data_IF_732509096901
#
_entry.id   IF_732509096901
#
_cell.length_a   1.000
_cell.length_b   1.000
_cell.length_c   1.000
_cell.angle_alpha   90.00
_cell.angle_beta   90.00
_cell.angle_gamma   90.00
#
_symmetry.space_group_name_H-M   'P 1'
#
loop_
_entity.id
_entity.type
_entity.pdbx_description
1 polymer ?
#
# COMPACT_ATOMS: atom_id res chain seq x y z
N UNK A 1 -32.79 -3.09 -20.73
CA UNK A 1 -32.19 -2.01 -19.91
C UNK A 1 -32.02 -0.92 -20.39
N UNK A 2 -31.86 0.34 -19.54
CA UNK A 2 -31.10 1.58 -20.26
C UNK A 2 -29.83 1.89 -19.30
N UNK A 3 -29.04 1.22 -20.13
CA UNK A 3 -27.45 1.71 -19.92
C UNK A 3 -27.48 3.21 -19.92
N UNK A 4 -27.24 3.86 -18.72
CA UNK A 4 -26.87 5.05 -18.52
C UNK A 4 -25.61 5.11 -18.22
N UNK A 5 -25.00 6.69 -17.80
CA UNK A 5 -23.98 6.92 -17.74
C UNK A 5 -23.21 6.20 -16.09
N UNK A 6 -24.38 6.25 -15.66
CA UNK A 6 -23.84 5.52 -14.26
C UNK A 6 -23.94 4.25 -14.07
N UNK A 7 -24.69 3.58 -15.10
CA UNK A 7 -24.45 2.12 -14.88
C UNK A 7 -22.97 1.53 -15.57
N UNK A 8 -22.75 2.25 -16.32
CA UNK A 8 -21.32 2.01 -16.99
C UNK A 8 -19.77 2.61 -15.85
N UNK A 9 -20.15 3.55 -14.92
CA UNK A 9 -19.39 3.74 -14.37
C UNK A 9 -19.25 2.91 -13.02
N UNK A 10 -20.21 2.68 -12.80
CA UNK A 10 -20.67 1.46 -11.75
C UNK A 10 -20.01 -0.10 -12.07
N UNK A 11 -20.40 -0.26 -13.54
CA UNK A 11 -19.88 -1.72 -14.18
C UNK A 11 -17.71 -1.29 -13.76
N UNK A 12 -17.25 -0.32 -14.06
CA UNK A 12 -16.04 -0.06 -14.30
C UNK A 12 -16.21 2.13 -13.73
N UNK A 13 -15.82 2.14 -12.66
CA UNK A 13 -15.29 3.10 -11.75
C UNK A 13 -14.49 3.75 -12.32
N UNK A 14 -13.51 3.53 -13.03
CA UNK A 14 -12.13 3.78 -13.77
C UNK A 14 -11.94 3.88 -15.19
N UNK A 15 -13.48 3.49 -15.96
CA UNK A 15 -12.95 3.80 -17.48
C UNK A 15 -13.25 5.20 -17.73
N UNK A 16 -12.06 5.67 -18.44
CA UNK A 16 -11.79 6.78 -18.43
C UNK A 16 -13.33 7.79 -19.30
N UNK A 17 -13.13 8.83 -19.46
CA UNK A 17 -14.06 9.85 -19.68
C UNK A 17 -14.23 9.73 -21.51
N UNK A 18 -13.28 9.78 -22.21
CA UNK A 18 -13.05 9.24 -23.83
C UNK A 18 -13.36 7.67 -23.72
N UNK A 19 -13.42 7.23 -23.36
CA UNK A 19 -14.33 5.34 -23.57
C UNK A 19 -15.48 5.35 -22.95
N UNK A 20 -15.83 6.39 -21.95
CA UNK A 20 -17.06 6.60 -21.76
C UNK A 20 -17.85 7.33 -22.74
N UNK A 21 -17.72 8.33 -23.14
CA UNK A 21 -17.74 9.06 -24.61
C UNK A 21 -17.95 8.18 -25.81
N UNK A 22 -17.03 7.30 -26.03
CA UNK A 22 -17.44 6.62 -27.02
C UNK A 22 -17.96 5.66 -27.19
N UNK A 23 -18.63 4.68 -25.98
CA UNK A 23 -19.86 4.06 -25.69
C UNK A 23 -21.15 4.70 -26.07
N UNK A 24 -21.01 6.14 -25.25
CA UNK A 24 -22.48 6.86 -25.85
C UNK A 24 -22.62 7.43 -26.72
N UNK A 25 -21.78 7.65 -27.90
CA UNK A 25 -21.77 7.38 -29.44
C UNK A 25 -21.80 6.52 -30.26
N UNK A 26 -21.42 5.18 -29.59
CA UNK A 26 -21.74 3.60 -30.20
C UNK A 26 -23.60 3.85 -30.37
N UNK A 27 -23.78 4.07 -28.90
CA UNK A 27 -25.23 3.62 -28.57
C UNK A 27 -26.38 4.83 -28.87
N UNK A 28 -25.54 5.79 -28.90
CA UNK A 28 -26.33 7.17 -30.08
C UNK A 28 -26.42 7.01 -31.36
N UNK A 29 -25.20 6.14 -31.91
CA UNK A 29 -25.55 6.00 -33.36
C UNK A 29 -26.07 4.20 -33.55
N UNK A 30 -26.56 3.92 -32.75
CA UNK A 30 -27.58 2.68 -32.59
C UNK A 30 -29.01 2.87 -31.95
N UNK A 31 -29.24 4.19 -32.47
CA UNK A 31 -31.17 4.88 -31.87
C UNK A 31 -31.24 5.00 -30.72
N UNK A 32 -30.30 4.29 -29.70
CA UNK A 32 -30.93 4.13 -28.17
C UNK A 32 -31.83 5.39 -27.60
N UNK A 33 -31.30 6.38 -27.58
CA UNK A 33 -31.34 7.58 -27.59
C UNK A 33 -32.21 8.39 -28.29
N UNK A 34 -32.90 7.72 -29.71
CA UNK A 34 -33.54 8.36 -30.35
C UNK A 34 -33.32 10.24 -30.74
N UNK A 35 -33.73 10.95 -30.82
CA UNK A 35 -32.91 12.08 -31.50
C UNK A 35 -32.39 13.07 -30.41
N UNK A 36 -32.06 12.71 -29.48
CA UNK A 36 -31.60 13.64 -28.17
C UNK A 36 -29.63 13.58 -28.66
N UNK A 37 -29.65 14.93 -28.56
CA UNK A 37 -28.35 15.57 -29.13
C UNK A 37 -27.08 14.76 -27.69
N UNK A 38 -26.20 14.04 -28.82
CA UNK A 38 -25.16 13.71 -27.94
C UNK A 38 -24.49 14.82 -27.15
N UNK A 39 -24.08 14.42 -25.86
CA UNK A 39 -23.41 15.33 -24.96
C UNK A 39 -21.83 15.58 -25.53
N UNK A 40 -21.09 16.83 -25.49
CA UNK A 40 -19.87 16.63 -25.40
C UNK A 40 -18.96 16.06 -24.69
N UNK A 41 -17.63 15.72 -24.74
CA UNK A 41 -16.43 15.07 -23.93
C UNK A 41 -16.03 15.84 -22.88
N UNK A 42 -16.66 16.98 -22.74
CA UNK A 42 -16.62 18.41 -21.44
C UNK A 42 -17.66 18.01 -21.03
N UNK A 43 -18.83 17.91 -21.39
CA UNK A 43 -20.01 17.66 -20.57
C UNK A 43 -19.83 16.45 -19.83
N UNK A 44 -19.38 15.45 -20.55
CA UNK A 44 -19.39 14.29 -20.23
C UNK A 44 -18.45 13.74 -18.96
N UNK A 45 -17.29 14.56 -18.88
CA UNK A 45 -16.40 14.42 -17.83
C UNK A 45 -16.46 15.22 -16.73
N UNK A 46 -17.70 16.18 -16.79
CA UNK A 46 -18.11 17.09 -15.96
C UNK A 46 -19.09 16.24 -15.03
N UNK A 47 -20.01 15.53 -15.80
CA UNK A 47 -20.90 14.54 -14.91
C UNK A 47 -20.48 13.47 -14.27
N UNK A 48 -19.08 12.80 -15.27
CA UNK A 48 -18.13 12.31 -14.27
C UNK A 48 -17.72 12.45 -12.98
N UNK A 49 -16.76 14.22 -13.43
CA UNK A 49 -16.55 14.80 -11.99
C UNK A 49 -17.36 14.48 -10.72
N UNK A 50 -18.80 15.18 -11.21
CA UNK A 50 -19.65 15.17 -10.12
C UNK A 50 -20.33 13.74 -9.55
N UNK A 51 -20.69 12.68 -10.74
CA UNK A 51 -21.26 11.43 -9.82
C UNK A 51 -19.61 11.19 -9.42
N UNK A 52 -18.26 11.38 -9.28
CA UNK A 52 -17.49 10.51 -8.73
C UNK A 52 -17.37 11.85 -7.27
N UNK A 53 -17.49 12.78 -7.26
CA UNK A 53 -17.31 13.44 -5.74
C UNK A 53 -18.50 14.00 -5.30
N UNK A 54 -19.15 13.29 -5.27
CA UNK A 54 -21.09 13.50 -4.85
C UNK A 54 -21.88 12.41 -4.65
N UNK A 55 -21.78 11.35 -5.54
CA UNK A 55 -22.65 10.12 -5.47
C UNK A 55 -21.61 8.81 -4.93
N UNK A 56 -20.05 8.86 -5.46
CA UNK A 56 -19.36 7.54 -5.73
C UNK A 56 -18.19 7.64 -4.06
N UNK A 57 -18.42 9.38 -3.53
CA UNK A 57 -17.39 9.64 -2.33
C UNK A 57 -16.19 9.20 -2.38
N UNK A 58 -15.73 9.64 -3.40
CA UNK A 58 -13.93 9.19 -3.66
C UNK A 58 -13.03 8.79 -2.27
N UNK A 59 -12.77 7.96 -2.18
CA UNK A 59 -11.57 7.37 -1.15
C UNK A 59 -10.89 7.68 -1.38
N UNK A 60 -10.04 8.85 -1.97
CA UNK A 60 -8.90 9.02 -2.91
C UNK A 60 -8.57 10.50 -3.01
N UNK A 61 -9.35 11.37 -1.91
CA UNK A 61 -8.55 12.91 -1.64
C UNK A 61 -7.93 12.31 -0.34
N UNK A 62 -6.61 13.31 0.10
CA UNK A 62 -6.03 13.28 1.00
C UNK A 62 -6.69 13.30 2.42
N UNK A 63 -7.85 13.62 2.64
CA UNK A 63 -8.72 14.03 3.80
C UNK A 63 -9.47 12.54 3.96
N UNK A 64 -9.81 11.89 3.12
CA UNK A 64 -10.74 11.25 2.80
C UNK A 64 -9.84 9.42 3.17
N UNK A 65 -8.75 9.53 3.17
CA UNK A 65 -6.93 8.84 3.42
C UNK A 65 -7.45 8.66 4.57
N UNK A 66 -7.23 9.98 5.41
CA UNK A 66 -6.49 10.47 6.53
C UNK A 66 -7.58 10.07 7.51
N UNK A 67 -8.85 10.57 7.16
CA UNK A 67 -9.98 10.38 8.05
C UNK A 67 -9.92 8.28 8.19
N UNK A 68 -9.89 7.48 6.61
CA UNK A 68 -10.16 6.52 6.97
C UNK A 68 -8.38 5.76 7.80
N UNK A 69 -7.18 6.20 7.61
CA UNK A 69 -6.45 5.84 8.25
C UNK A 69 -6.25 5.76 10.00
N UNK A 70 -7.08 7.32 10.01
CA UNK A 70 -7.64 7.49 11.88
C UNK A 70 -8.42 6.18 12.43
N UNK A 71 -9.02 5.61 11.46
CA UNK A 71 -9.59 4.00 12.33
C UNK A 71 -8.92 2.83 12.53
N UNK A 72 -7.83 2.58 12.10
CA UNK A 72 -6.44 1.75 11.87
C UNK A 72 -5.64 2.38 12.79
N UNK A 73 -5.76 3.83 13.91
CA UNK A 73 -4.28 3.85 14.41
C UNK A 73 -4.58 2.67 15.63
N UNK A 74 -3.31 2.19 15.86
CA UNK A 74 -3.78 1.73 17.43
C UNK A 74 -3.64 2.75 18.53
N UNK A 75 -4.82 2.17 19.37
CA UNK A 75 -5.04 2.92 21.12
C UNK A 75 -3.43 3.02 21.73
N UNK A 76 -3.57 4.38 22.51
CA UNK A 76 -2.38 4.24 22.96
C UNK A 76 -2.73 3.55 24.45
N UNK A 77 -3.88 3.35 24.89
CA UNK A 77 -4.61 2.42 25.92
C UNK A 77 -4.33 0.90 26.05
N UNK A 78 -3.11 0.12 26.50
CA UNK A 78 -3.31 -1.21 26.25
C UNK A 78 -4.16 -1.74 26.38
N UNK A 79 -5.43 -1.67 27.17
CA UNK A 79 -6.55 -2.22 27.36
C UNK A 79 -7.49 -2.18 26.39
N UNK A 80 -7.30 -0.98 25.67
CA UNK A 80 -7.91 -0.60 24.29
C UNK A 80 -7.93 -1.62 23.32
N UNK A 81 -6.32 -2.30 23.32
CA UNK A 81 -5.69 -2.62 22.20
C UNK A 81 -6.04 -4.30 21.95
N UNK A 82 -6.97 -4.52 20.96
CA UNK A 82 -7.80 -5.62 20.02
C UNK A 82 -6.23 -6.35 19.29
N UNK A 83 -6.14 -7.52 20.11
CA UNK A 83 -4.77 -8.17 20.11
C UNK A 83 -4.62 -8.73 18.16
N UNK A 84 -5.83 -8.80 17.63
CA UNK A 84 -6.07 -9.26 16.20
C UNK A 84 -6.59 -8.10 15.02
N UNK A 85 -6.88 -6.54 15.78
CA UNK A 85 -7.19 -6.07 15.12
C UNK A 85 -6.01 -5.69 14.35
N UNK A 86 -6.05 -5.34 12.67
CA UNK A 86 -5.05 -4.67 12.23
C UNK A 86 -4.92 -3.29 12.34
N UNK A 87 -3.78 -3.06 12.69
CA UNK A 87 -3.16 -1.11 12.99
C UNK A 87 -2.09 -0.89 11.69
N UNK A 88 -2.34 0.73 11.22
CA UNK A 88 -1.61 0.90 10.58
C UNK A 88 -0.04 2.06 11.75
N UNK A 89 1.06 1.25 10.99
CA UNK A 89 1.91 2.28 11.59
C UNK A 89 3.27 2.84 10.43
N UNK A 90 4.18 3.74 11.13
CA UNK A 90 4.86 4.57 10.43
C UNK A 90 4.44 5.60 10.02
N UNK A 91 2.83 5.94 9.65
CA UNK A 91 2.52 7.08 9.22
C UNK A 91 2.74 8.47 10.25
N UNK A 92 2.91 9.66 9.41
CA UNK A 92 3.22 10.93 9.95
C UNK A 92 2.26 11.01 10.89
N UNK A 93 2.37 11.35 11.82
CA UNK A 93 1.21 11.87 12.88
C UNK A 93 1.34 13.12 13.09
N UNK A 94 0.52 14.34 13.03
CA UNK A 94 0.63 15.58 12.66
C UNK A 94 -0.79 16.35 13.95
N UNK A 95 -0.53 16.69 15.40
CA UNK A 95 -1.73 16.72 15.91
C UNK A 95 -2.20 15.88 16.51
N UNK A 96 -1.81 14.47 16.71
CA UNK A 96 -1.83 12.95 16.85
C UNK A 96 -2.88 12.28 15.77
N UNK A 97 -3.18 13.00 14.70
CA UNK A 97 -3.70 12.37 13.38
C UNK A 97 -3.21 12.21 12.26
N UNK A 98 -2.96 11.24 11.59
CA UNK A 98 -2.25 10.50 10.59
C UNK A 98 -1.97 11.42 8.94
N UNK A 99 -0.98 11.56 8.63
CA UNK A 99 -0.94 12.97 7.69
C UNK A 99 -0.62 12.24 6.05
N UNK A 100 -1.16 12.73 5.48
CA UNK A 100 -0.83 11.76 3.74
C UNK A 100 -0.48 13.07 3.49
N UNK A 101 0.81 13.16 2.29
CA UNK A 101 1.24 14.66 1.47
C UNK A 101 0.99 14.55 0.29
N UNK A 102 1.60 15.14 -0.62
CA UNK A 102 1.15 16.12 -1.61
C UNK A 102 1.11 14.85 -3.04
N UNK A 103 1.90 14.76 -3.75
CA UNK A 103 1.89 14.05 -5.30
C UNK A 103 3.58 13.73 -6.19
N UNK A 104 4.48 15.66 -5.77
CA UNK A 104 5.29 15.41 -6.39
C UNK A 104 6.84 14.65 -5.69
N UNK A 105 7.64 15.75 -5.50
CA UNK A 105 9.02 15.48 -5.55
C UNK A 105 9.32 14.88 -3.99
N UNK A 106 8.07 14.06 -3.48
CA UNK A 106 8.37 13.23 -1.86
C UNK A 106 6.89 12.14 -1.97
N UNK A 107 7.63 11.40 -1.25
CA UNK A 107 7.07 9.74 -1.30
C UNK A 107 6.17 9.88 -0.81
N UNK A 108 4.49 9.52 -1.27
CA UNK A 108 3.14 8.86 -0.79
C UNK A 108 2.62 9.20 -2.19
N UNK A 109 1.21 8.67 -2.30
CA UNK A 109 -0.66 8.19 -1.46
C UNK A 109 -0.21 7.11 -0.65
N UNK A 110 -0.89 6.56 0.09
CA UNK A 110 -1.23 4.86 -0.18
C UNK A 110 -2.88 4.88 -0.26
N UNK A 111 -3.50 4.46 -1.17
CA UNK A 111 -5.10 4.23 -1.28
C UNK A 111 -5.35 2.66 -0.03
N UNK A 112 -6.22 2.85 0.46
CA UNK A 112 -7.14 2.31 1.45
C UNK A 112 -7.72 1.14 0.71
N UNK A 113 -6.76 -0.25 0.75
CA UNK A 113 -7.77 -1.39 0.18
C UNK A 113 -7.37 -2.71 0.80
N UNK A 114 -8.41 -3.01 2.35
CA UNK A 114 -8.64 -4.08 2.70
C UNK A 114 -10.34 -4.65 1.73
N UNK A 115 -10.15 -5.24 0.93
CA UNK A 115 -11.19 -6.25 0.70
C UNK A 115 -11.21 -7.04 -0.19
N UNK A 116 -11.00 -8.42 0.68
CA UNK A 116 -10.73 -10.08 0.21
C UNK A 116 -12.27 -9.98 -0.78
N UNK A 117 -11.96 -10.18 -2.38
CA UNK A 117 -13.59 -10.23 -3.33
C UNK A 117 -12.40 -9.54 -4.36
N UNK A 118 -12.25 -10.82 -5.36
CA UNK A 118 -12.40 -10.61 -6.14
C UNK A 118 -12.43 -9.49 -7.81
N UNK A 119 -11.42 -9.37 -8.94
CA UNK A 119 -11.32 -8.56 -10.20
C UNK A 119 -10.48 -7.13 -9.98
N UNK A 120 -10.36 -6.97 -11.34
CA UNK A 120 -9.07 -6.19 -11.43
C UNK A 120 -8.24 -4.38 -11.90
N UNK A 121 -7.29 -4.72 -12.14
CA UNK A 121 -6.98 -3.50 -13.13
C UNK A 121 -6.70 -2.20 -13.15
N UNK A 122 -6.13 -1.29 -12.13
CA UNK A 122 -5.23 0.31 -12.82
C UNK A 122 -6.30 1.37 -12.80
N UNK A 123 -5.98 2.24 -11.72
CA UNK A 123 -6.38 3.57 -11.34
C UNK A 123 -4.97 4.33 -11.43
N UNK A 124 -5.73 5.32 -12.69
CA UNK A 124 -4.56 6.78 -13.04
C UNK A 124 -5.32 8.18 -12.91
N UNK A 125 -4.62 8.82 -11.89
CA UNK A 125 -5.10 10.29 -12.51
C UNK A 125 -4.42 10.69 -11.05
N UNK A 126 -3.12 12.17 -11.61
CA UNK A 126 -2.48 12.88 -10.04
C UNK A 126 -2.51 14.39 -10.95
N UNK A 127 -3.17 15.04 -9.83
CA UNK A 127 -3.16 16.70 -10.21
C UNK A 127 -2.11 17.39 -8.92
N UNK A 128 -1.32 18.21 -9.55
CA UNK A 128 -0.24 18.60 -9.18
C UNK A 128 -0.74 19.98 -8.08
N UNK A 129 0.03 20.46 -7.09
CA UNK A 129 0.43 21.60 -6.53
C UNK A 129 1.94 21.74 -5.80
N UNK A 130 2.60 22.64 -5.85
CA UNK A 130 3.86 23.07 -5.99
C UNK A 130 4.38 23.50 -4.48
N UNK A 131 5.90 23.39 -3.94
CA UNK A 131 5.87 24.12 -2.66
C UNK A 131 5.79 24.42 -1.33
N UNK A 132 6.57 23.09 -0.95
CA UNK A 132 6.95 22.93 0.53
C UNK A 132 7.71 21.23 0.68
N UNK A 133 9.18 21.14 1.06
CA UNK A 133 9.62 19.90 1.60
C UNK A 133 9.09 19.31 2.67
N UNK A 134 8.68 18.69 3.24
CA UNK A 134 8.56 17.74 4.29
C UNK A 134 7.12 17.29 4.30
N UNK A 135 6.97 16.04 4.26
CA UNK A 135 6.53 14.57 4.40
C UNK A 135 6.41 13.49 3.59
N UNK A 136 6.93 12.79 4.48
CA UNK A 136 7.08 10.91 3.89
C UNK A 136 5.77 10.35 4.66
N UNK A 137 5.29 9.76 3.49
CA UNK A 137 3.90 8.57 4.65
C UNK A 137 3.76 7.40 3.60
N UNK A 138 4.18 6.46 3.96
CA UNK A 138 4.69 5.13 3.93
C UNK A 138 3.62 4.72 5.33
N UNK A 139 2.82 3.16 4.72
CA UNK A 139 1.89 2.68 5.62
C UNK A 139 2.15 1.22 6.00
N UNK A 140 2.62 1.32 6.53
CA UNK A 140 2.24 -0.45 7.21
C UNK A 140 1.68 -1.12 7.60
N UNK A 141 1.21 -2.41 7.76
CA UNK A 141 -0.23 -2.61 7.90
C UNK A 141 0.33 -3.97 9.02
N UNK A 142 -0.31 -4.47 10.03
CA UNK A 142 -0.20 -5.73 10.89
C UNK A 142 -0.80 -6.07 12.06
N UNK A 143 -0.74 -6.72 13.08
CA UNK A 143 -1.58 -6.97 13.74
C UNK A 143 -0.28 -7.22 14.92
N UNK A 144 -1.08 -7.21 16.46
CA UNK A 144 -0.03 -7.84 17.79
C UNK A 144 -0.10 -9.04 17.79
N UNK A 145 -1.03 -9.76 17.24
CA UNK A 145 -1.30 -11.42 17.06
C UNK A 145 0.14 -11.79 16.08
N UNK A 146 0.14 -11.53 14.92
CA UNK A 146 1.80 -11.51 14.09
C UNK A 146 2.73 -10.98 14.75
N UNK A 147 3.03 -9.94 14.85
CA UNK A 147 4.19 -9.71 15.85
C UNK A 147 4.53 -10.45 17.12
N UNK A 148 3.70 -11.10 17.71
CA UNK A 148 3.94 -11.36 19.08
C UNK A 148 4.12 -13.34 18.51
N UNK A 149 3.79 -13.91 17.45
CA UNK A 149 3.75 -15.24 17.05
C UNK A 149 5.69 -15.26 16.34
N UNK A 150 5.90 -14.33 15.63
CA UNK A 150 7.48 -13.85 15.38
C UNK A 150 8.31 -13.71 16.71
N UNK A 151 8.19 -13.14 17.98
CA UNK A 151 8.69 -12.83 19.34
C UNK A 151 8.64 -14.26 19.85
N UNK A 152 7.22 -15.07 19.92
CA UNK A 152 7.30 -16.23 19.92
C UNK A 152 8.74 -17.11 19.60
N UNK A 153 8.39 -17.36 18.13
CA UNK A 153 9.18 -17.88 17.13
C UNK A 153 10.51 -17.94 17.59
N UNK A 154 10.85 -16.60 17.41
CA UNK A 154 12.20 -16.49 18.29
C UNK A 154 12.66 -16.79 19.79
N UNK A 155 12.17 -16.73 20.51
CA UNK A 155 12.27 -16.85 22.07
C UNK A 155 12.14 -18.49 22.10
N UNK A 156 11.27 -19.46 21.44
CA UNK A 156 11.35 -20.78 21.47
C UNK A 156 12.89 -21.43 20.87
N UNK A 157 13.30 -20.51 19.71
CA UNK A 157 14.44 -20.35 19.25
C UNK A 157 15.75 -20.30 19.46
N UNK A 158 16.47 -19.93 20.48
CA UNK A 158 17.31 -18.72 19.79
C UNK A 158 18.37 -19.27 19.75
N UNK A 159 18.58 -20.27 19.33
CA UNK A 159 19.72 -20.75 18.46
C UNK A 159 20.14 -20.68 16.90
N UNK A 160 18.43 -20.56 16.91
CA UNK A 160 18.06 -20.98 15.22
C UNK A 160 18.44 -19.04 14.21
N UNK A 161 18.91 -18.98 13.09
CA UNK A 161 18.83 -17.76 12.50
C UNK A 161 17.34 -17.81 12.29
N UNK A 162 16.58 -17.42 12.56
CA UNK A 162 15.18 -16.99 11.64
C UNK A 162 15.43 -16.73 10.46
N UNK A 163 14.77 -16.89 9.47
CA UNK A 163 14.42 -16.51 8.08
C UNK A 163 13.69 -15.05 7.60
N UNK A 164 13.81 -14.09 7.83
CA UNK A 164 12.97 -13.21 7.56
C UNK A 164 13.21 -12.77 5.73
N UNK A 165 12.22 -12.81 5.60
CA UNK A 165 11.80 -12.44 3.52
C UNK A 165 11.25 -10.84 3.36
N UNK A 166 11.79 -10.26 2.22
CA UNK A 166 11.05 -8.78 1.78
C UNK A 166 10.84 -9.11 0.24
N UNK A 167 9.77 -9.62 0.00
CA UNK A 167 9.24 -9.02 -1.67
C UNK A 167 8.54 -7.90 -1.82
N UNK A 168 8.48 -7.81 -3.05
CA UNK A 168 8.00 -6.75 -3.43
C UNK A 168 7.44 -7.14 -5.41
N UNK A 169 5.55 -7.10 -4.67
CA UNK A 169 4.60 -7.16 -5.86
C UNK A 169 3.89 -5.62 -5.96
N UNK A 170 3.50 -5.81 -7.24
CA UNK A 170 2.81 -4.55 -7.85
C UNK A 170 1.47 -4.64 -8.34
N UNK A 171 0.95 -3.82 -9.01
CA UNK A 171 -0.43 -4.28 -9.24
C UNK A 171 -1.69 -4.53 -8.21
N UNK A 172 -1.05 -4.90 -6.98
CA UNK A 172 -2.03 -5.48 -5.97
C UNK A 172 -2.74 -4.36 -5.32
N UNK A 173 -2.52 -2.96 -5.58
CA UNK A 173 -3.61 -1.94 -5.21
C UNK A 173 -3.50 -1.08 -6.26
N UNK A 174 -5.23 0.11 -6.92
CA UNK A 174 -5.23 0.42 -7.16
C UNK A 174 -4.28 1.58 -8.48
N UNK A 175 -3.60 1.91 -7.57
CA UNK A 175 -2.50 3.12 -8.04
C UNK A 175 -1.28 2.29 -8.91
N UNK A 176 -1.19 1.20 -8.88
CA UNK A 176 0.20 0.56 -8.73
C UNK A 176 1.33 0.67 -8.01
N UNK A 177 1.13 1.31 -7.31
CA UNK A 177 2.41 1.38 -6.02
C UNK A 177 3.22 0.34 -5.58
N UNK A 178 4.12 -0.01 -5.28
CA UNK A 178 5.10 -1.00 -4.59
C UNK A 178 4.32 -1.20 -3.35
N UNK A 179 4.19 -2.72 -3.38
CA UNK A 179 3.74 -3.39 -2.00
C UNK A 179 4.70 -4.11 -1.71
N UNK A 180 5.15 -3.83 -0.47
CA UNK A 180 6.07 -4.72 -0.07
C UNK A 180 5.64 -5.80 0.78
N UNK A 181 6.17 -7.18 1.17
CA UNK A 181 5.30 -7.76 1.84
C UNK A 181 6.66 -8.63 2.70
N UNK A 182 6.31 -8.01 3.93
CA UNK A 182 7.76 -8.74 4.89
C UNK A 182 7.11 -10.23 5.68
N UNK A 183 8.02 -11.03 5.62
CA UNK A 183 7.58 -12.40 6.73
C UNK A 183 8.62 -12.76 7.13
N UNK A 184 8.14 -13.69 7.80
CA UNK A 184 9.20 -15.26 7.91
C UNK A 184 9.28 -16.30 7.93
N UNK A 185 10.28 -17.46 7.56
CA UNK A 185 9.80 -19.40 7.56
C UNK A 185 10.16 -19.38 9.20
N UNK A 186 9.03 -20.61 9.45
CA UNK A 186 9.34 -21.13 10.85
C UNK A 186 10.34 -22.47 10.71
N UNK A 187 10.30 -23.14 11.88
CA UNK A 187 11.09 -24.15 11.94
C UNK A 187 10.76 -25.61 10.77
N UNK A 188 9.09 -25.26 10.53
CA UNK A 188 8.55 -26.33 9.26
C UNK A 188 8.91 -25.94 8.19
N UNK A 189 9.11 -24.58 7.58
CA UNK A 189 9.59 -24.31 6.19
C UNK A 189 8.31 -23.22 5.90
N UNK A 190 7.03 -23.20 6.95
CA UNK A 190 5.85 -22.48 6.26
C UNK A 190 6.17 -21.02 6.56
N UNK A 191 5.20 -20.48 5.81
CA UNK A 191 5.88 -18.92 5.70
C UNK A 191 4.54 -17.74 6.20
N UNK A 192 5.06 -17.36 6.86
CA UNK A 192 4.01 -16.07 7.98
C UNK A 192 4.39 -14.87 7.14
N UNK A 193 3.31 -13.99 7.15
CA UNK A 193 3.56 -12.47 7.04
C UNK A 193 3.18 -11.89 8.43
N UNK A 194 4.39 -10.91 8.45
CA UNK A 194 4.70 -10.32 9.49
C UNK A 194 3.83 -8.60 9.35
N UNK A 195 3.93 -8.20 7.99
CA UNK A 195 3.25 -7.00 7.52
C UNK A 195 3.35 -6.76 5.92
N UNK A 196 2.56 -5.91 6.12
CA UNK A 196 1.92 -5.56 4.24
C UNK A 196 2.09 -4.12 4.14
N UNK A 197 3.33 -3.40 3.34
CA UNK A 197 3.37 -2.24 3.33
C UNK A 197 3.37 -1.39 1.97
N UNK A 198 2.86 -0.48 1.81
CA UNK A 198 3.02 0.23 0.47
C UNK A 198 3.84 1.70 1.14
N UNK A 199 4.37 1.98 -0.87
CA UNK A 199 5.14 2.80 -0.14
C UNK A 199 5.03 3.69 -1.86
N UNK A 200 5.15 4.78 -2.17
CA UNK A 200 5.05 5.57 -3.87
C UNK A 200 5.93 5.30 -4.93
N UNK A 201 7.43 5.10 -3.76
CA UNK A 201 8.62 4.28 -4.54
C UNK A 201 9.42 3.14 -4.07
N UNK A 202 10.49 3.21 -4.60
CA UNK A 202 11.27 1.47 -4.26
C UNK A 202 12.72 1.90 -4.53
N UNK A 203 13.11 3.30 -3.57
CA UNK A 203 14.24 3.76 -3.43
C UNK A 203 14.95 2.38 -2.51
N UNK A 204 16.31 3.08 -1.77
CA UNK A 204 17.03 2.35 -0.34
C UNK A 204 16.17 2.81 0.37
N UNK A 205 16.02 4.63 0.44
CA UNK A 205 15.49 5.10 1.97
C UNK A 205 13.89 4.55 2.18
N UNK A 206 13.45 4.18 1.04
CA UNK A 206 12.11 3.86 0.92
C UNK A 206 12.33 2.25 1.82
N UNK A 207 13.12 1.57 1.86
CA UNK A 207 12.98 0.28 2.35
C UNK A 207 13.94 0.52 3.72
N UNK A 208 14.66 1.20 3.54
CA UNK A 208 15.62 0.93 5.18
C UNK A 208 14.35 1.74 5.76
N UNK A 209 13.68 3.05 5.48
CA UNK A 209 12.76 3.60 6.40
C UNK A 209 11.67 2.20 6.80
N UNK A 210 10.87 1.17 6.00
CA UNK A 210 10.21 0.42 6.78
C UNK A 210 10.61 -0.35 7.60
N UNK A 211 11.60 -0.78 7.84
CA UNK A 211 12.19 -1.88 8.38
C UNK A 211 12.38 -0.89 9.69
N UNK A 212 12.90 0.25 9.70
CA UNK A 212 13.14 1.34 10.87
C UNK A 212 11.53 1.18 11.88
N UNK A 213 10.86 1.72 10.90
CA UNK A 213 9.22 1.85 11.53
C UNK A 213 8.65 0.00 11.88
N UNK A 214 8.92 -1.37 11.23
CA UNK A 214 8.75 -2.09 12.10
C UNK A 214 9.73 -2.67 13.18
N UNK A 215 11.41 -2.16 13.21
CA UNK A 215 11.81 -2.38 14.22
C UNK A 215 11.14 -1.54 15.28
N UNK A 216 10.99 -0.36 15.41
CA UNK A 216 9.99 0.29 16.53
C UNK A 216 8.64 -0.09 16.94
N UNK A 217 7.89 -0.37 15.89
CA UNK A 217 7.00 -0.91 16.46
C UNK A 217 7.04 -2.42 17.72
N UNK A 218 7.67 -3.32 16.66
CA UNK A 218 8.57 -4.19 17.64
C UNK A 218 8.58 -4.44 19.48
N UNK A 219 9.64 -2.83 19.54
CA UNK A 219 10.15 -2.37 20.66
C UNK A 219 9.00 -1.84 21.10
N UNK A 220 8.08 -0.63 20.61
CA UNK A 220 7.11 -0.15 21.20
C UNK A 220 6.04 -0.72 21.71
N UNK A 221 5.64 -2.40 21.05
CA UNK A 221 4.46 -2.53 21.58
C UNK A 221 4.60 -3.45 22.48
N UNK A 222 5.74 -4.46 22.11
CA UNK A 222 6.29 -5.95 22.57
C UNK A 222 7.24 -6.03 23.49
N UNK A 223 8.10 -4.51 23.78
CA UNK A 223 9.35 -4.63 24.74
C UNK A 223 10.42 -5.49 23.97
N UNK A 224 10.52 -5.96 22.49
CA UNK A 224 11.39 -7.06 21.30
C UNK A 224 12.13 -5.70 20.67
N UNK A 225 13.59 -6.43 20.88
CA UNK A 225 14.89 -6.00 19.69
C UNK A 225 14.39 -6.77 18.59
N UNK A 226 13.55 -6.20 17.64
CA UNK A 226 13.63 -7.21 16.74
C UNK A 226 14.99 -7.00 15.20
N UNK A 227 15.77 -8.01 16.15
CA UNK A 227 17.14 -8.38 15.09
C UNK A 227 17.02 -9.61 14.18
N UNK A 228 16.55 -9.84 13.07
CA UNK A 228 16.61 -10.50 12.01
C UNK A 228 18.13 -11.01 11.77
N UNK A 229 18.72 -12.54 11.94
CA UNK A 229 20.43 -12.06 11.17
C UNK A 229 20.31 -13.06 9.68
N UNK A 230 19.05 -13.01 9.03
CA UNK A 230 18.91 -13.45 8.06
C UNK A 230 18.04 -12.33 7.22
N UNK A 231 17.91 -11.89 6.11
CA UNK A 231 16.82 -11.76 5.11
C UNK A 231 16.63 -11.70 4.17
N UNK A 232 15.70 -12.62 3.57
CA UNK A 232 16.19 -12.78 1.78
C UNK A 232 14.96 -11.69 1.36
N UNK A 233 15.47 -11.15 0.23
CA UNK A 233 14.85 -10.27 -0.21
C UNK A 233 15.12 -10.44 -1.91
N UNK A 234 14.32 -9.70 -2.68
CA UNK A 234 14.68 -9.49 -4.46
C UNK A 234 16.07 -9.73 -4.75
N UNK A 235 16.53 -9.87 -5.94
CA UNK A 235 17.48 -9.66 -6.28
C UNK A 235 17.74 -7.83 -7.02
N UNK A 236 17.24 -6.98 -6.13
CA UNK A 236 16.87 -5.90 -6.36
C UNK A 236 17.93 -5.18 -5.55
N UNK A 237 17.93 -3.97 -6.19
CA UNK A 237 18.89 -2.76 -6.05
C UNK A 237 18.93 -1.56 -4.88
N UNK A 238 17.84 -1.78 -4.99
CA UNK A 238 17.05 -0.64 -3.71
C UNK A 238 16.69 -1.53 -2.18
N UNK A 239 16.47 -2.52 -2.68
CA UNK A 239 16.33 -3.78 -1.41
C UNK A 239 17.90 -4.24 -1.10
N UNK A 240 18.73 -4.31 -1.66
CA UNK A 240 19.88 -4.56 -1.18
C UNK A 240 20.55 -3.40 -0.39
N UNK A 241 20.64 -2.16 -1.03
CA UNK A 241 21.42 -1.02 -0.64
C UNK A 241 20.60 -0.51 0.31
N UNK A 242 19.12 -0.97 0.78
CA UNK A 242 18.41 -0.07 2.04
C UNK A 242 19.03 -0.98 3.11
N UNK A 243 19.34 -2.49 2.80
CA UNK A 243 19.72 -3.48 3.77
C UNK A 243 21.45 -2.85 4.33
N UNK A 244 22.24 -3.38 3.02
CA UNK A 244 23.72 -3.13 3.18
C UNK A 244 24.38 -2.17 3.65
N UNK A 245 23.60 -0.34 3.59
CA UNK A 245 24.29 0.51 3.93
C UNK A 245 22.77 1.60 4.57
N UNK A 246 21.53 1.52 4.72
CA UNK A 246 21.14 2.25 5.01
C UNK A 246 20.10 1.74 6.81
N UNK A 247 20.53 0.57 6.80
CA UNK A 247 20.16 -0.63 7.88
C UNK A 247 21.40 -0.71 8.55
N UNK A 248 22.75 -1.07 7.95
CA UNK A 248 23.99 -0.90 8.63
C UNK A 248 24.29 -0.53 10.23
N UNK A 249 23.71 0.54 10.42
CA UNK A 249 24.38 0.84 12.38
C UNK A 249 22.87 0.08 12.61
N UNK A 250 22.10 -0.56 12.30
CA UNK A 250 20.84 -0.73 13.11
C UNK A 250 20.50 -2.68 13.48
N UNK A 251 20.94 -3.05 12.67
CA UNK A 251 21.43 -3.95 12.34
C UNK A 251 22.43 -4.77 11.73
N UNK A 252 23.83 -4.84 12.48
CA UNK A 252 25.08 -4.72 11.72
C UNK A 252 25.15 -6.48 11.76
N UNK A 253 24.39 -7.49 12.38
CA UNK A 253 25.23 -8.75 12.17
C UNK A 253 23.82 -9.33 10.71
N UNK A 254 23.07 -8.80 10.55
CA UNK A 254 22.37 -9.21 9.38
C UNK A 254 23.09 -9.30 7.84
N UNK A 255 22.80 -10.86 7.48
CA UNK A 255 22.71 -11.30 5.93
C UNK A 255 22.27 -11.01 5.15
N UNK A 256 21.81 -10.38 4.17
CA UNK A 256 20.94 -10.21 3.02
C UNK A 256 21.15 -11.53 2.49
N UNK A 257 20.23 -11.88 1.88
CA UNK A 257 20.41 -13.31 0.43
C UNK A 257 19.40 -12.79 -0.35
N UNK A 258 20.32 -12.97 -1.55
CA UNK A 258 18.96 -12.72 -2.90
C UNK A 258 18.18 -14.06 -3.08
N UNK A 259 16.83 -13.74 -3.26
CA UNK A 259 15.82 -15.11 -3.52
C UNK A 259 15.96 -15.65 -4.79
N UNK A 260 16.52 -17.20 -4.70
CA UNK A 260 17.00 -17.65 -5.51
C UNK A 260 15.95 -17.45 -6.97
N UNK A 261 14.94 -17.96 -6.78
CA UNK A 261 13.55 -17.29 -7.96
C UNK A 261 13.83 -16.17 -8.29
N UNK A 262 13.78 -15.47 -7.72
CA UNK A 262 14.06 -13.54 -8.48
C UNK A 262 15.44 -13.34 -8.82
N UNK A 263 16.70 -14.47 -8.73
CA UNK A 263 18.14 -14.03 -9.34
C UNK A 263 17.41 -14.67 -10.54
N UNK A 264 16.86 -16.02 -10.48
CA UNK A 264 16.66 -17.01 -11.96
C UNK A 264 15.33 -16.01 -13.06
N UNK A 265 14.65 -15.21 -12.24
CA UNK A 265 13.67 -14.48 -13.17
C UNK A 265 14.40 -13.55 -13.72
N UNK A 266 15.75 -12.64 -13.41
CA UNK A 266 16.43 -11.78 -14.01
C UNK A 266 17.45 -11.71 -14.80
N UNK A 267 17.92 -13.49 -14.84
CA UNK A 267 18.61 -13.76 -15.51
C UNK A 267 18.52 -14.65 -17.36
N UNK A 268 16.58 -15.17 -17.10
CA UNK A 268 16.43 -15.11 -18.24
C UNK A 268 15.52 -14.27 -18.40
#
# INVERSE_FOLDING_TARGET
MLHDLRSWIGEDPKRMPKTLFKMLRVHHQSGNYGDAACPTLRQVQQSINYVRTKELHHKSTVPAVEEALQHWVLPTAQEDQEIHHPFVFGVEKVDGKPRVGNGGLQSFRVGTIFQCGLDNDTCNDIVYDNNVMHSYSYIGFTTLDVMNRYKTTCEDNPRRKILCHVDTTFSTNKSGYPVFVFGYSDMAGSFHVLCICITSQRTHDDVAWLLKSLKKEFQDQLDFAWEPRLLMGDADKAQYLGMTTAMDQQLPEIEYLMCFYHVIKKAY
#
